data_IF_831589651687
#
_entry.id   IF_831589651687
#
_cell.length_a   1.000
_cell.length_b   1.000
_cell.length_c   1.000
_cell.angle_alpha   90.00
_cell.angle_beta   90.00
_cell.angle_gamma   90.00
#
_symmetry.space_group_name_H-M   'P 1'
#
loop_
_entity.id
_entity.type
_entity.pdbx_description
1 polymer ?
#
# COMPACT_ATOMS: atom_id res chain seq x y z
N UNK A 1 6.71 13.40 -2.97
CA UNK A 1 5.87 12.92 -1.71
C UNK A 1 6.59 11.41 -1.83
N UNK A 2 6.16 10.70 -3.13
CA UNK A 2 6.68 9.44 -3.58
C UNK A 2 7.89 8.49 -2.48
N UNK A 3 8.57 9.27 -2.70
CA UNK A 3 10.19 8.95 -1.81
C UNK A 3 10.42 9.10 -0.10
N UNK A 4 8.84 9.83 0.13
CA UNK A 4 8.88 10.29 1.34
C UNK A 4 8.11 8.96 2.06
N UNK A 5 6.99 8.50 1.15
CA UNK A 5 5.91 7.90 1.70
C UNK A 5 7.00 6.16 1.46
N UNK A 6 8.20 5.89 0.26
CA UNK A 6 9.28 5.07 0.11
C UNK A 6 9.58 4.63 1.44
N UNK A 7 10.36 6.06 2.01
CA UNK A 7 11.21 5.98 3.14
C UNK A 7 10.56 5.49 5.03
N UNK A 8 9.41 6.15 4.76
CA UNK A 8 8.72 6.15 5.92
C UNK A 8 7.85 4.62 5.67
N UNK A 9 7.35 3.81 4.37
CA UNK A 9 7.14 2.20 4.74
C UNK A 9 8.58 1.17 5.36
N UNK A 10 9.69 1.54 4.72
CA UNK A 10 11.18 1.43 4.87
C UNK A 10 11.75 1.66 6.20
N UNK A 11 11.40 2.60 6.74
CA UNK A 11 11.84 3.02 8.35
C UNK A 11 10.50 1.99 9.25
N UNK A 12 9.26 2.42 8.86
CA UNK A 12 7.91 1.83 9.62
C UNK A 12 8.70 0.29 9.00
N UNK A 13 8.79 -0.52 8.78
CA UNK A 13 9.21 -1.89 8.66
C UNK A 13 10.84 -2.38 9.52
N UNK A 14 11.48 -1.78 9.05
CA UNK A 14 12.64 -1.67 9.73
C UNK A 14 12.36 -1.93 11.32
N UNK A 15 12.02 -0.70 11.95
CA UNK A 15 11.15 -0.43 13.19
C UNK A 15 10.78 -1.78 14.07
N UNK A 16 10.08 -2.18 12.95
CA UNK A 16 8.53 -3.27 13.57
C UNK A 16 9.51 -4.02 13.44
N UNK A 17 10.63 -4.85 12.85
CA UNK A 17 11.47 -5.72 12.77
C UNK A 17 12.70 -5.30 13.94
N UNK A 18 13.32 -4.73 13.94
CA UNK A 18 14.13 -4.05 15.60
C UNK A 18 13.26 -4.24 16.62
N UNK A 19 11.79 -4.55 16.90
CA UNK A 19 11.04 -4.57 18.05
C UNK A 19 11.45 -3.49 18.65
N UNK A 20 11.45 -2.60 17.96
CA UNK A 20 11.13 -1.05 18.84
C UNK A 20 9.49 -0.40 19.39
N UNK A 21 9.21 -0.72 20.24
CA UNK A 21 8.36 -0.11 20.92
C UNK A 21 7.83 1.25 20.85
N UNK A 22 7.63 1.91 19.52
CA UNK A 22 7.30 3.58 19.14
C UNK A 22 5.80 3.79 19.34
N UNK A 23 5.10 2.80 19.78
CA UNK A 23 3.24 3.46 19.65
C UNK A 23 3.09 3.08 18.22
N UNK A 24 2.08 3.76 17.70
CA UNK A 24 1.27 4.21 16.53
C UNK A 24 2.21 4.64 15.05
N UNK A 25 3.39 4.87 15.50
CA UNK A 25 4.30 5.27 13.88
C UNK A 25 5.31 4.17 13.78
N UNK A 26 5.12 3.33 15.12
CA UNK A 26 6.32 1.84 14.80
C UNK A 26 5.43 0.55 14.12
N UNK A 27 4.02 1.10 14.44
CA UNK A 27 3.20 -0.44 14.33
C UNK A 27 2.55 0.24 12.96
N UNK A 28 2.26 1.07 12.57
CA UNK A 28 1.33 1.38 11.40
C UNK A 28 1.60 2.03 10.34
N UNK A 29 2.91 2.56 10.85
CA UNK A 29 3.53 4.14 10.13
C UNK A 29 3.98 2.87 8.25
N UNK A 30 4.49 1.81 8.47
CA UNK A 30 4.60 0.56 7.28
C UNK A 30 2.75 0.94 6.63
N UNK A 31 2.01 0.22 7.04
CA UNK A 31 0.78 -0.12 7.12
C UNK A 31 -0.12 0.73 5.91
N UNK A 32 0.10 2.29 6.53
CA UNK A 32 0.04 3.65 5.93
C UNK A 32 0.36 3.79 4.44
N UNK A 33 1.86 3.94 4.95
CA UNK A 33 2.76 4.03 3.89
C UNK A 33 2.83 3.48 2.29
N UNK A 34 2.49 2.20 2.75
CA UNK A 34 2.94 1.06 1.91
C UNK A 34 1.98 1.37 0.50
N UNK A 35 0.70 0.95 1.02
CA UNK A 35 -0.42 1.28 0.36
C UNK A 35 -0.86 2.65 -1.23
N UNK A 36 0.02 3.89 -0.29
CA UNK A 36 0.06 4.93 -1.01
C UNK A 36 1.32 5.09 -1.92
N UNK A 37 2.39 4.55 -1.65
CA UNK A 37 3.41 4.35 -1.81
C UNK A 37 3.33 3.69 -3.27
N UNK A 38 2.80 2.28 -3.35
CA UNK A 38 2.42 1.02 -4.14
C UNK A 38 1.70 1.84 -5.24
N UNK A 39 0.75 2.38 -4.63
CA UNK A 39 -0.56 3.29 -5.47
C UNK A 39 0.19 4.17 -6.66
N UNK A 40 1.03 5.09 -5.64
CA UNK A 40 1.54 6.20 -7.16
C UNK A 40 2.63 5.06 -7.73
N UNK A 41 3.33 4.11 -7.48
CA UNK A 41 4.20 3.47 -8.25
C UNK A 41 3.50 2.35 -9.24
N UNK A 42 2.33 2.10 -8.72
CA UNK A 42 1.58 1.49 -9.81
C UNK A 42 0.80 2.53 -10.90
N UNK A 43 0.43 3.31 -11.14
CA UNK A 43 -0.14 4.37 -11.31
C UNK A 43 1.05 5.03 -12.26
N UNK A 44 2.35 4.74 -11.84
CA UNK A 44 3.32 5.70 -12.88
C UNK A 44 2.86 7.54 -12.38
N UNK A 45 2.69 7.71 -11.47
CA UNK A 45 2.39 8.93 -10.87
C UNK A 45 3.43 9.43 -10.52
N UNK A 46 4.77 8.91 -9.96
CA UNK A 46 6.20 9.30 -9.46
C UNK A 46 6.91 9.99 -10.33
N UNK A 47 6.56 10.66 -11.64
CA UNK A 47 6.96 11.26 -12.26
C UNK A 47 6.48 12.03 -13.11
N UNK A 48 6.45 13.39 -13.40
CA UNK A 48 5.75 14.27 -14.22
C UNK A 48 5.55 13.95 -15.59
N UNK A 49 6.64 12.60 -16.04
CA UNK A 49 5.99 12.17 -17.34
C UNK A 49 5.11 11.31 -16.88
N UNK A 50 4.23 10.97 -17.70
CA UNK A 50 3.32 10.27 -17.55
C UNK A 50 3.42 8.96 -17.78
N UNK A 51 4.55 8.49 -17.85
CA UNK A 51 5.29 7.14 -18.57
C UNK A 51 4.16 6.28 -17.52
N UNK A 52 3.75 5.58 -18.37
CA UNK A 52 2.95 4.23 -18.41
C UNK A 52 4.09 3.21 -17.22
N UNK A 53 3.47 2.65 -16.10
CA UNK A 53 4.22 2.50 -14.95
C UNK A 53 4.93 1.14 -15.78
N UNK A 54 6.35 0.93 -14.89
CA UNK A 54 7.16 0.00 -15.92
C UNK A 54 6.94 -1.71 -15.18
N UNK A 55 5.96 -1.89 -14.58
CA UNK A 55 6.00 -3.10 -14.00
C UNK A 55 5.29 -3.59 -15.57
N UNK A 56 6.08 -4.02 -16.42
CA UNK A 56 5.86 -4.90 -17.69
C UNK A 56 4.69 -5.49 -18.26
N UNK A 57 4.13 -6.29 -17.64
CA UNK A 57 3.27 -7.07 -18.00
C UNK A 57 1.89 -7.12 -16.77
N UNK A 58 2.04 -7.08 -15.22
CA UNK A 58 0.87 -6.91 -14.48
C UNK A 58 0.59 -5.74 -14.04
N UNK A 59 1.40 -4.71 -13.93
CA UNK A 59 0.95 -3.47 -13.44
C UNK A 59 0.24 -2.66 -14.30
N UNK A 60 1.17 -2.81 -15.89
CA UNK A 60 0.36 -2.13 -16.64
C UNK A 60 -1.27 -2.63 -16.72
N UNK A 61 -1.68 -3.47 -16.30
CA UNK A 61 -3.07 -3.47 -16.47
C UNK A 61 -3.88 -3.28 -15.41
N UNK A 62 -3.16 -3.40 -14.03
CA UNK A 62 -3.96 -2.86 -12.95
C UNK A 62 -3.36 -0.93 -12.94
N UNK A 63 -2.49 -0.56 -13.48
CA UNK A 63 -2.44 1.10 -13.56
C UNK A 63 -3.05 1.42 -13.79
N UNK A 64 -4.06 1.14 -15.12
CA UNK A 64 -4.91 1.57 -16.23
C UNK A 64 -6.22 2.46 -15.84
N UNK A 65 -6.14 2.26 -14.46
CA UNK A 65 -7.68 3.11 -13.81
C UNK A 65 -7.43 3.59 -12.55
N UNK A 66 -7.89 4.33 -11.54
CA UNK A 66 -7.78 4.69 -10.57
C UNK A 66 -8.43 3.44 -10.15
N UNK A 67 -9.64 2.81 -10.30
CA UNK A 67 -10.98 1.95 -9.85
C UNK A 67 -9.78 0.80 -9.80
N UNK A 68 -9.63 0.24 -10.71
CA UNK A 68 -8.50 -1.24 -11.13
C UNK A 68 -7.25 -0.92 -9.82
N UNK A 69 -6.54 0.05 -9.24
CA UNK A 69 -5.42 -0.03 -9.00
C UNK A 69 -6.03 0.08 -7.72
N UNK A 70 -6.85 0.89 -6.98
CA UNK A 70 -7.74 0.40 -5.92
C UNK A 70 -8.19 -0.68 -5.34
N UNK A 71 -9.24 -1.21 -6.23
CA UNK A 71 -9.55 -2.67 -6.30
C UNK A 71 -8.45 -3.66 -6.08
N UNK A 72 -7.15 -3.38 -6.48
CA UNK A 72 -6.86 -4.82 -6.79
C UNK A 72 -5.45 -4.90 -5.66
N UNK A 73 -5.23 -3.30 -5.17
CA UNK A 73 -4.51 -3.62 -4.05
C UNK A 73 -5.60 -3.63 -2.80
N UNK A 74 -6.68 -3.22 -2.59
CA UNK A 74 -7.63 -3.80 -2.00
C UNK A 74 -7.79 -5.12 -1.68
N UNK A 75 -7.83 -5.62 -2.51
CA UNK A 75 -8.27 -7.38 -2.74
C UNK A 75 -7.27 -8.15 -2.79
N UNK A 76 -5.65 -7.63 -2.84
CA UNK A 76 -4.72 -7.93 -2.04
C UNK A 76 -4.25 -7.82 -0.63
N UNK A 77 -4.65 -7.05 0.01
CA UNK A 77 -5.12 -6.58 1.44
C UNK A 77 -6.15 -7.57 1.51
N UNK A 78 -7.24 -7.72 1.14
CA UNK A 78 -8.13 -8.54 2.12
C UNK A 78 -7.51 -10.22 2.09
N UNK A 79 -6.95 -10.28 1.10
CA UNK A 79 -6.61 -11.83 0.98
C UNK A 79 -5.56 -12.01 1.75
N UNK A 80 -4.48 -11.13 1.97
CA UNK A 80 -3.32 -11.30 2.75
C UNK A 80 -3.63 -11.46 4.21
N UNK A 81 -4.91 -11.14 4.51
CA UNK A 81 -5.23 -10.79 6.01
C UNK A 81 -6.11 -12.04 6.09
N UNK A 82 -6.56 -12.68 5.07
CA UNK A 82 -7.59 -14.12 5.38
C UNK A 82 -6.45 -14.59 5.30
N UNK A 83 -5.46 -14.71 4.80
CA UNK A 83 -4.73 -15.92 4.83
C UNK A 83 -4.08 -15.76 5.78
N UNK A 84 -3.35 -14.66 6.77
CA UNK A 84 -2.86 -14.68 8.38
C UNK A 84 -3.85 -15.14 9.47
N UNK A 85 -5.37 -15.19 9.07
CA UNK A 85 -6.46 -15.62 9.86
C UNK A 85 -6.35 -17.23 9.83
N UNK A 86 -6.48 -17.71 8.58
CA UNK A 86 -6.82 -18.88 8.29
C UNK A 86 -5.50 -20.10 8.21
N UNK A 87 -4.45 -19.07 7.80
CA UNK A 87 -2.82 -20.12 7.99
C UNK A 87 -1.95 -19.14 8.76
N UNK A 88 -2.32 -18.99 9.97
CA UNK A 88 -1.04 -18.14 10.51
C UNK A 88 0.24 -18.48 10.57
N UNK A 89 0.77 -20.03 10.27
CA UNK A 89 2.18 -20.03 10.01
C UNK A 89 2.38 -20.18 8.61
N UNK A 90 1.94 -19.47 7.82
CA UNK A 90 2.12 -19.81 6.39
C UNK A 90 3.50 -18.59 6.05
N UNK A 91 3.18 -18.47 4.65
CA UNK A 91 4.09 -17.51 3.98
C UNK A 91 3.96 -16.29 4.21
N UNK A 92 2.77 -16.00 4.74
CA UNK A 92 2.85 -14.36 4.92
C UNK A 92 2.37 -14.96 6.99
N UNK A 93 3.35 -14.10 7.81
CA UNK A 93 2.88 -14.30 8.64
C UNK A 93 2.56 -13.00 9.44
N UNK A 94 1.73 -13.04 10.50
CA UNK A 94 1.07 -11.80 10.56
C UNK A 94 -0.26 -11.97 11.90
N UNK A 95 -0.44 -10.73 12.60
CA UNK A 95 -1.55 -11.01 13.49
C UNK A 95 -2.85 -9.83 13.06
N UNK A 96 -3.62 -10.53 13.03
CA UNK A 96 -4.94 -9.76 12.36
C UNK A 96 -5.42 -8.79 13.25
N UNK A 97 -5.16 -7.30 12.53
CA UNK A 97 -5.31 -6.17 12.87
C UNK A 97 -6.33 -5.35 12.17
N UNK A 98 -7.94 -4.91 12.74
CA UNK A 98 -8.89 -4.27 11.93
C UNK A 98 -7.93 -2.97 11.68
N UNK A 99 -7.38 -2.48 12.58
CA UNK A 99 -6.04 -1.30 12.94
C UNK A 99 -5.38 -1.26 11.49
N UNK A 100 -5.21 -2.37 10.87
CA UNK A 100 -4.19 -2.09 9.55
C UNK A 100 -5.19 -2.17 8.49
N UNK A 101 -6.25 -2.96 8.42
CA UNK A 101 -7.00 -2.80 7.11
C UNK A 101 -7.47 -1.45 6.89
N UNK A 102 -8.04 -0.99 8.61
CA UNK A 102 -8.94 0.80 8.39
C UNK A 102 -7.77 1.63 7.85
N UNK A 103 -6.33 1.30 8.22
CA UNK A 103 -5.31 2.15 7.77
C UNK A 103 -4.69 1.92 6.39
N UNK A 104 -5.13 1.21 5.58
CA UNK A 104 -4.77 0.53 3.98
C UNK A 104 -5.64 1.45 3.38
N UNK A 105 -7.08 0.96 4.19
CA UNK A 105 -8.04 1.51 3.28
C UNK A 105 -8.13 2.93 3.06
N UNK A 106 -8.04 4.11 4.47
CA UNK A 106 -7.89 5.15 4.38
C UNK A 106 -6.66 5.28 3.98
N UNK A 107 -5.68 4.98 3.40
CA UNK A 107 -4.87 5.18 2.65
C UNK A 107 -4.94 5.20 1.26
N UNK A 108 -5.49 4.17 0.67
CA UNK A 108 -5.83 4.18 -0.76
C UNK A 108 -7.01 5.03 -0.93
N UNK A 109 -8.01 5.04 -0.58
CA UNK A 109 -9.15 6.29 -0.46
C UNK A 109 -8.49 7.81 -0.42
N UNK A 110 -7.58 7.90 -0.42
CA UNK A 110 -7.15 9.32 -0.19
C UNK A 110 -6.34 9.47 -1.50
N UNK A 111 -5.82 8.25 -1.91
CA UNK A 111 -4.77 8.26 -3.17
C UNK A 111 -5.78 8.30 -4.24
N UNK A 112 -6.78 7.67 -4.10
CA UNK A 112 -7.89 7.45 -4.81
C UNK A 112 -8.82 8.92 -5.22
N UNK A 113 -9.24 9.72 -4.32
CA UNK A 113 -9.96 10.62 -4.27
C UNK A 113 -9.24 11.70 -4.86
N UNK A 114 -7.43 11.97 -4.62
CA UNK A 114 -6.46 12.91 -5.17
C UNK A 114 -6.22 12.77 -6.70
N UNK A 115 -6.36 11.60 -7.39
CA UNK A 115 -5.98 10.89 -8.46
C UNK A 115 -7.09 11.03 -9.45
N UNK A 116 -8.03 10.79 -8.77
CA UNK A 116 -9.63 10.80 -9.84
C UNK A 116 -9.84 12.64 -9.73
N UNK A 117 -9.41 13.47 -8.71
CA UNK A 117 -9.71 14.83 -8.95
C UNK A 117 -8.45 15.56 -10.27
N UNK A 118 -7.04 15.00 -10.11
CA UNK A 118 -6.44 15.38 -10.94
C UNK A 118 -6.57 14.68 -12.43
N UNK A 119 -7.47 13.88 -13.08
CA UNK A 119 -8.15 13.63 -14.04
C UNK A 119 -9.13 14.22 -14.43
N UNK A 120 -10.08 15.44 -13.81
CA UNK A 120 -10.86 15.56 -14.27
C UNK A 120 -10.19 17.48 -14.12
#
# INVERSE_FOLDING_TARGET
MYWLLFCGWVLGAALFMARVNGGFFTNWLSDLTFPAWFYIHIRGLETSDRRKARLLIVGDWFGRSPERALVSIFLVGIVSEVMTYFWPTGIIHGRFDLLDILAYVVGLIVCYYFDKKNEY
#
